data_IF_858697881260
#
_entry.id   IF_858697881260
#
_cell.length_a   1.000
_cell.length_b   1.000
_cell.length_c   1.000
_cell.angle_alpha   90.00
_cell.angle_beta   90.00
_cell.angle_gamma   90.00
#
_symmetry.space_group_name_H-M   'P 1'
#
loop_
_entity.id
_entity.type
_entity.pdbx_description
1 polymer ?
#
# COMPACT_ATOMS: atom_id res chain seq x y z
N UNK A 1 21.21 12.04 5.11
CA UNK A 1 19.86 11.24 5.29
C UNK A 1 18.86 11.37 4.58
N UNK A 2 17.65 11.33 3.48
CA UNK A 2 16.91 11.54 2.51
C UNK A 2 15.46 11.18 3.35
N UNK A 3 14.93 12.50 3.96
CA UNK A 3 13.89 12.71 5.20
C UNK A 3 13.13 12.39 4.04
N UNK A 4 12.61 12.92 2.59
CA UNK A 4 11.22 12.37 1.87
C UNK A 4 11.33 10.56 2.13
N UNK A 5 12.11 9.70 1.49
CA UNK A 5 12.16 8.39 1.16
C UNK A 5 12.02 8.01 2.41
N UNK A 6 12.93 8.51 4.04
CA UNK A 6 12.25 7.54 5.30
C UNK A 6 11.28 7.65 5.64
N UNK A 7 10.79 9.28 5.65
CA UNK A 7 9.19 9.90 5.88
C UNK A 7 8.25 8.31 4.87
N UNK A 8 8.69 7.84 3.76
CA UNK A 8 7.74 7.28 2.74
C UNK A 8 7.76 6.33 3.51
N UNK A 9 9.21 5.39 4.02
CA UNK A 9 9.15 4.27 4.33
C UNK A 9 8.79 3.98 6.14
N UNK A 10 8.24 4.68 6.68
CA UNK A 10 7.45 5.23 8.04
C UNK A 10 5.98 4.88 7.68
N UNK A 11 5.70 6.04 6.61
CA UNK A 11 4.35 5.56 6.04
C UNK A 11 3.82 4.66 5.71
N UNK A 12 4.48 3.82 4.67
CA UNK A 12 4.35 2.62 4.14
C UNK A 12 4.52 1.26 5.72
N UNK A 13 5.33 1.28 6.87
CA UNK A 13 4.96 0.93 7.72
C UNK A 13 4.23 0.56 8.43
N UNK A 14 3.44 1.60 8.96
CA UNK A 14 2.38 2.57 9.29
C UNK A 14 0.87 1.86 8.61
N UNK A 15 1.06 1.66 7.50
CA UNK A 15 0.25 1.41 6.32
C UNK A 15 0.10 -0.12 6.26
N UNK A 16 1.44 -0.66 6.43
CA UNK A 16 1.10 -2.25 7.07
C UNK A 16 0.53 -3.05 7.69
N UNK A 17 0.95 -1.83 9.35
CA UNK A 17 -0.16 -2.23 10.52
C UNK A 17 -1.70 -1.76 10.79
N UNK A 18 -2.01 -0.67 9.80
CA UNK A 18 -3.27 -0.82 9.60
C UNK A 18 -3.71 -1.47 8.60
N UNK A 19 -3.11 -2.06 7.54
CA UNK A 19 -3.20 -2.99 6.73
C UNK A 19 -3.83 -4.54 7.23
N UNK A 20 -2.95 -4.78 7.96
CA UNK A 20 -2.76 -5.88 8.55
C UNK A 20 -3.89 -5.93 10.06
N UNK A 21 -3.94 -5.02 10.53
CA UNK A 21 -4.38 -5.14 12.04
C UNK A 21 -5.97 -4.68 11.40
N UNK A 22 -6.40 -3.27 11.00
CA UNK A 22 -7.77 -3.28 10.74
C UNK A 22 -8.31 -3.03 10.09
N UNK A 23 -7.94 -3.50 8.68
CA UNK A 23 -8.17 -4.56 7.78
C UNK A 23 -8.91 -5.84 8.02
N UNK A 24 -8.18 -6.37 8.54
CA UNK A 24 -8.74 -7.73 9.33
C UNK A 24 -9.94 -7.81 9.94
N UNK A 25 -10.44 -6.90 11.04
CA UNK A 25 -11.53 -6.90 11.13
C UNK A 25 -12.43 -6.79 10.37
N UNK A 26 -12.15 -5.01 9.57
CA UNK A 26 -13.77 -4.50 8.59
C UNK A 26 -13.82 -5.23 7.17
N UNK A 27 -12.46 -5.81 6.61
CA UNK A 27 -12.42 -6.76 5.24
C UNK A 27 -12.43 -7.96 5.25
N UNK A 28 -11.36 -8.65 5.68
CA UNK A 28 -10.88 -10.27 5.79
C UNK A 28 -12.31 -10.55 6.74
N UNK A 29 -12.26 -10.54 8.15
CA UNK A 29 -13.25 -11.46 9.13
C UNK A 29 -14.43 -11.25 8.11
N UNK A 30 -15.56 -10.65 7.91
CA UNK A 30 -16.47 -10.26 6.96
C UNK A 30 -16.40 -11.00 5.92
N UNK A 31 -15.37 -10.66 5.13
CA UNK A 31 -15.23 -11.97 3.64
C UNK A 31 -15.49 -12.94 4.08
N UNK A 32 -14.32 -13.58 4.87
CA UNK A 32 -14.10 -14.98 5.40
C UNK A 32 -15.72 -15.45 5.57
N UNK A 33 -16.34 -14.68 6.19
CA UNK A 33 -17.38 -15.66 6.67
C UNK A 33 -18.71 -15.19 5.73
N UNK A 34 -18.42 -14.85 4.39
CA UNK A 34 -19.50 -14.51 3.24
C UNK A 34 -19.66 -15.96 2.54
N UNK A 35 -20.87 -16.10 1.95
CA UNK A 35 -21.16 -17.40 1.25
C UNK A 35 -20.18 -17.42 -0.28
N UNK A 36 -19.12 -16.68 -0.11
CA UNK A 36 -18.23 -17.15 -1.48
C UNK A 36 -18.08 -19.09 -1.35
N UNK A 37 -17.66 -19.04 -2.61
CA UNK A 37 -17.26 -20.64 -2.99
C UNK A 37 -15.62 -20.44 -2.37
N UNK A 38 -15.44 -21.64 -1.65
CA UNK A 38 -14.23 -21.91 -0.76
C UNK A 38 -12.56 -21.51 -1.84
N UNK A 39 -13.10 -21.06 -3.50
CA UNK A 39 -11.56 -21.06 -4.59
C UNK A 39 -11.45 -19.85 -4.31
N UNK A 40 -12.36 -19.12 -4.93
CA UNK A 40 -12.27 -17.41 -4.66
C UNK A 40 -12.09 -16.93 -3.46
N UNK A 41 -12.69 -17.31 -2.55
CA UNK A 41 -12.13 -16.92 -0.84
C UNK A 41 -10.83 -17.00 -0.45
N UNK A 42 -10.07 -18.54 -0.66
CA UNK A 42 -8.90 -18.56 -0.20
C UNK A 42 -8.21 -17.41 -1.48
N UNK A 43 -8.07 -17.46 -2.88
CA UNK A 43 -7.50 -16.73 -3.81
C UNK A 43 -7.14 -15.68 -2.72
N UNK A 44 -8.47 -14.66 -2.67
CA UNK A 44 -8.35 -13.67 -2.21
C UNK A 44 -7.80 -13.44 -1.23
N UNK A 45 -7.69 -14.19 -0.16
CA UNK A 45 -6.98 -14.52 1.22
C UNK A 45 -5.57 -14.55 0.73
N UNK A 46 -5.17 -15.10 0.14
CA UNK A 46 -3.72 -15.21 -0.61
C UNK A 46 -2.94 -13.94 -1.03
N UNK A 47 -3.90 -13.23 -2.31
CA UNK A 47 -4.02 -11.72 -2.35
C UNK A 47 -3.58 -11.17 -0.88
N UNK A 48 -4.08 -10.74 -0.75
CA UNK A 48 -4.73 -10.15 1.13
C UNK A 48 -2.97 -10.41 1.57
N UNK A 49 -2.24 -11.63 1.95
CA UNK A 49 -1.22 -12.35 2.35
C UNK A 49 0.20 -11.10 2.05
N UNK A 50 -0.01 -11.47 0.41
CA UNK A 50 0.70 -10.53 -0.64
C UNK A 50 0.80 -8.83 -0.75
N UNK A 51 -0.20 -8.53 -0.32
CA UNK A 51 -0.87 -6.84 -0.04
C UNK A 51 0.24 -6.48 1.36
N UNK A 52 0.31 -7.27 2.52
CA UNK A 52 1.03 -6.96 3.59
C UNK A 52 2.35 -7.73 3.53
N UNK A 53 3.04 -8.51 2.55
CA UNK A 53 4.06 -8.64 2.79
C UNK A 53 4.73 -7.61 1.63
N UNK A 54 4.38 -7.17 0.75
CA UNK A 54 5.07 -5.96 -0.33
C UNK A 54 4.68 -4.79 0.79
N UNK A 55 3.67 -4.51 1.16
CA UNK A 55 3.77 -3.12 2.50
C UNK A 55 4.92 -3.19 3.48
N UNK A 56 5.11 -4.65 4.08
CA UNK A 56 6.28 -4.10 5.44
C UNK A 56 7.38 -4.40 4.33
N UNK A 57 7.97 -4.86 3.57
CA UNK A 57 9.36 -5.28 2.49
C UNK A 57 9.70 -4.01 2.29
N UNK A 58 8.61 -3.30 1.14
CA UNK A 58 8.73 -2.07 0.82
C UNK A 58 9.28 -0.90 1.93
N UNK A 59 8.11 -0.87 2.89
CA UNK A 59 8.53 0.25 4.15
C UNK A 59 10.12 -0.24 4.55
N UNK A 60 10.48 -1.08 4.88
CA UNK A 60 11.80 -1.68 5.19
C UNK A 60 12.99 -1.53 4.62
N UNK A 61 12.45 -1.31 3.39
CA UNK A 61 13.24 -0.90 1.90
C UNK A 61 13.66 0.44 2.23
N UNK A 62 12.36 1.15 2.13
CA UNK A 62 12.27 2.77 2.05
C UNK A 62 12.92 3.25 3.29
N UNK A 63 12.51 2.62 4.58
CA UNK A 63 13.11 3.20 5.74
C UNK A 63 14.49 3.23 6.24
N UNK A 64 15.34 2.14 5.30
CA UNK A 64 17.18 1.50 5.46
C UNK A 64 17.51 2.53 4.36
N UNK A 65 17.07 2.56 2.99
CA UNK A 65 17.63 3.41 2.38
C UNK A 65 17.61 5.03 2.45
N UNK A 66 16.54 5.04 2.77
CA UNK A 66 16.29 6.99 3.36
C UNK A 66 16.90 7.13 4.45
N UNK A 67 17.28 6.16 5.51
CA UNK A 67 17.53 6.43 6.89
C UNK A 67 19.50 6.85 6.28
N UNK A 68 20.02 5.13 5.53
CA UNK A 68 21.35 5.59 5.15
C UNK A 68 21.81 6.71 4.03
N UNK A 69 21.22 6.77 3.22
CA UNK A 69 21.13 7.86 2.03
C UNK A 69 21.90 7.19 0.39
N UNK A 70 21.55 6.23 0.69
CA UNK A 70 21.52 5.59 -0.71
C UNK A 70 21.61 5.57 -2.12
N UNK A 71 22.02 6.26 -2.42
CA UNK A 71 21.78 7.27 -3.69
C UNK A 71 21.89 6.00 -4.97
N UNK A 72 22.58 5.19 -4.67
CA UNK A 72 22.96 4.35 -5.82
C UNK A 72 21.23 3.44 -5.89
N UNK A 73 20.35 3.29 -5.16
CA UNK A 73 19.45 2.56 -5.29
C UNK A 73 18.21 3.38 -5.66
N UNK A 74 18.27 4.42 -6.47
CA UNK A 74 17.46 5.40 -6.67
C UNK A 74 16.31 4.38 -7.81
N UNK A 75 16.93 3.76 -8.72
CA UNK A 75 15.85 2.80 -9.45
C UNK A 75 14.86 2.46 -8.87
N UNK A 76 15.63 1.55 -7.42
CA UNK A 76 14.49 0.27 -6.78
C UNK A 76 13.35 1.87 -5.87
N UNK A 77 14.12 3.11 -5.88
CA UNK A 77 12.95 3.84 -4.60
C UNK A 77 12.19 4.50 -6.03
N UNK A 78 12.42 4.50 -7.33
CA UNK A 78 11.49 4.79 -7.98
C UNK A 78 10.55 3.88 -8.57
N UNK A 79 10.72 2.49 -8.78
CA UNK A 79 10.11 1.51 -8.68
C UNK A 79 9.18 1.04 -7.79
N UNK A 80 9.03 1.19 -6.54
CA UNK A 80 8.69 1.53 -5.22
C UNK A 80 7.50 2.27 -5.38
N UNK A 81 7.68 3.26 -5.54
CA UNK A 81 6.98 4.67 -5.45
C UNK A 81 6.33 4.67 -6.60
N UNK A 82 6.18 4.55 -7.87
CA UNK A 82 5.51 4.37 -9.03
C UNK A 82 4.41 3.24 -8.87
N UNK A 83 5.10 1.67 -8.11
CA UNK A 83 3.85 1.13 -7.47
C UNK A 83 3.01 1.24 -6.70
N UNK A 84 3.38 2.12 -5.44
CA UNK A 84 2.32 2.39 -4.38
C UNK A 84 1.62 3.61 -5.34
N UNK A 85 2.05 4.17 -6.32
CA UNK A 85 1.12 5.66 -7.01
C UNK A 85 -0.25 4.74 -7.97
N UNK A 86 0.49 3.63 -8.19
CA UNK A 86 -0.90 2.30 -9.36
C UNK A 86 -1.46 2.03 -8.63
N UNK A 87 -1.30 1.34 -7.31
CA UNK A 87 -2.12 0.64 -6.21
C UNK A 87 -3.32 1.82 -6.26
N UNK A 88 -2.75 2.97 -5.46
CA UNK A 88 -3.23 4.01 -5.10
C UNK A 88 -4.48 4.17 -6.43
N UNK A 89 -4.15 4.12 -7.50
CA UNK A 89 -5.44 4.44 -8.79
C UNK A 89 -5.89 3.46 -9.00
N UNK A 90 -5.45 2.22 -8.67
CA UNK A 90 -6.81 0.79 -8.76
C UNK A 90 -7.55 1.03 -7.60
N UNK A 91 -7.33 1.50 -6.85
CA UNK A 91 -8.58 1.52 -5.92
C UNK A 91 -9.28 2.86 -6.26
N UNK A 92 -8.91 4.16 -6.24
CA UNK A 92 -9.57 5.06 -6.76
C UNK A 92 -10.41 4.75 -8.16
N UNK A 93 -9.74 3.92 -9.00
CA UNK A 93 -10.67 3.41 -10.50
C UNK A 93 -11.76 2.31 -10.18
N UNK A 94 -11.10 1.35 -9.31
CA UNK A 94 -12.24 0.36 -8.81
C UNK A 94 -13.38 0.79 -8.22
N UNK A 95 -13.21 1.71 -7.36
CA UNK A 95 -14.03 2.33 -6.38
C UNK A 95 -14.92 3.25 -6.85
N UNK A 96 -14.28 4.02 -8.13
CA UNK A 96 -15.19 4.52 -8.83
C UNK A 96 -15.94 4.17 -9.62
N UNK A 97 -16.21 3.01 -10.08
CA UNK A 97 -16.67 2.30 -11.25
C UNK A 97 -17.68 1.65 -10.30
N UNK A 98 -17.37 1.72 -9.14
CA UNK A 98 -18.69 0.75 -7.90
C UNK A 98 -19.63 1.94 -7.22
N UNK A 99 -18.94 2.98 -6.15
CA UNK A 99 -19.21 3.47 -5.59
C UNK A 99 -18.95 5.25 -6.30
N UNK A 100 -19.08 5.50 -7.51
CA UNK A 100 -18.27 6.78 -7.58
C UNK A 100 -18.03 7.71 -6.89
N UNK A 101 -18.32 8.95 -6.43
CA UNK A 101 -17.71 9.82 -5.48
C UNK A 101 -17.35 9.35 -4.08
N UNK A 102 -18.45 8.47 -3.55
CA UNK A 102 -18.50 7.59 -2.66
C UNK A 102 -16.90 7.12 -2.20
N UNK A 103 -16.32 6.45 -3.77
CA UNK A 103 -14.85 5.80 -3.25
C UNK A 103 -14.17 6.82 -2.28
N UNK A 104 -13.76 8.03 -1.85
CA UNK A 104 -13.07 8.58 -1.79
C UNK A 104 -13.39 8.41 0.15
N UNK A 105 -14.47 8.27 0.45
CA UNK A 105 -14.87 7.87 2.07
C UNK A 105 -14.97 5.96 1.95
N UNK A 106 -15.63 5.52 1.20
CA UNK A 106 -15.72 3.87 1.33
C UNK A 106 -14.37 2.84 1.15
N UNK A 107 -13.42 3.68 0.45
CA UNK A 107 -11.99 2.90 0.15
C UNK A 107 -11.34 3.91 0.20
N UNK A 108 -10.58 4.06 1.47
CA UNK A 108 -9.95 5.60 1.77
C UNK A 108 -8.43 5.11 1.61
N UNK A 109 -8.33 3.87 1.22
CA UNK A 109 -7.07 3.06 1.33
C UNK A 109 -5.74 3.97 -0.10
N UNK A 110 -6.38 4.66 -0.85
CA UNK A 110 -5.69 5.30 -2.16
C UNK A 110 -4.36 6.39 -1.46
N UNK A 111 -5.20 6.88 -0.16
CA UNK A 111 -4.54 8.13 0.68
C UNK A 111 -3.00 8.20 1.16
N UNK A 112 -3.04 6.75 1.70
CA UNK A 112 -1.70 6.77 2.24
C UNK A 112 -1.02 5.95 0.95
N UNK A 113 -1.33 5.05 0.11
CA UNK A 113 -0.65 4.34 -1.04
C UNK A 113 -0.24 5.69 -1.90
N UNK A 114 -1.29 6.24 -2.11
CA UNK A 114 -0.07 7.86 -2.86
C UNK A 114 0.51 8.46 -2.19
N UNK A 115 0.71 8.61 -0.86
CA UNK A 115 1.25 9.63 0.44
C UNK A 115 2.93 8.76 0.13
N UNK A 116 3.05 7.17 0.13
CA UNK A 116 3.87 6.65 0.48
C UNK A 116 4.83 6.71 -1.40
N UNK A 117 3.92 6.41 -2.49
CA UNK A 117 4.52 7.09 -3.77
C UNK A 117 5.04 8.43 -4.25
N UNK A 118 3.90 9.66 -3.75
CA UNK A 118 4.24 10.60 -4.02
C UNK A 118 5.79 10.86 -2.96
N UNK A 119 6.20 10.83 -1.72
CA UNK A 119 6.95 10.50 -0.94
C UNK A 119 8.29 10.49 -1.74
N UNK A 120 7.72 8.72 -2.17
CA UNK A 120 9.50 8.18 -2.31
C UNK A 120 9.47 8.93 -3.64
N UNK A 121 9.01 8.95 -4.69
CA UNK A 121 9.46 9.71 -5.65
C UNK A 121 10.06 10.98 -5.56
N UNK A 122 9.54 12.15 -4.91
CA UNK A 122 10.00 13.46 -4.50
C UNK A 122 11.07 13.15 -3.90
N UNK A 123 11.32 12.27 -3.12
CA UNK A 123 12.54 12.07 -2.45
C UNK A 123 13.74 11.36 -3.37
N UNK A 124 13.42 10.74 -4.78
CA UNK A 124 14.39 10.08 -5.16
C UNK A 124 15.01 11.17 -6.77
N UNK A 125 14.17 12.11 -6.93
CA UNK A 125 14.22 13.30 -8.23
C UNK A 125 15.40 14.01 -7.60
#
# INVERSE_FOLDING_TARGET
MNVWIFTAGIVCLFTALVHIFAGQVDTVRPFLKSELPDVPKITLLGCWHMVSSILVLAGAVLTYIGWFDLTLYKNLVIGISVSFIVFSLVFIVVGGCFFKLQTFSKLPQWILLLLIGALGFAGAI
#
